data_IF_870614685990
#
_entry.id   IF_870614685990
#
_cell.length_a   1.000
_cell.length_b   1.000
_cell.length_c   1.000
_cell.angle_alpha   90.00
_cell.angle_beta   90.00
_cell.angle_gamma   90.00
#
_symmetry.space_group_name_H-M   'P 1'
#
loop_
_entity.id
_entity.type
_entity.pdbx_description
1 polymer ?
#
# COMPACT_ATOMS: atom_id res chain seq x y z
N UNK A 1 -5.89 -50.36 -1.33
CA UNK A 1 -5.78 -48.99 -2.05
C UNK A 1 -6.62 -48.19 -1.57
N UNK A 2 -6.75 -47.48 -0.68
CA UNK A 2 -7.69 -46.17 -1.18
C UNK A 2 -6.25 -45.71 -0.39
N UNK A 3 -6.21 -44.69 -1.14
CA UNK A 3 -5.08 -43.28 -0.98
C UNK A 3 -6.73 -42.63 -0.81
N UNK A 4 -6.45 -41.47 0.53
CA UNK A 4 -6.95 -40.24 0.71
C UNK A 4 -6.25 -38.95 0.77
N UNK A 5 -6.45 -38.37 -0.57
CA UNK A 5 -5.70 -36.79 -0.68
C UNK A 5 -6.46 -36.26 0.54
N UNK A 6 -6.16 -35.39 1.37
CA UNK A 6 -6.40 -34.54 2.38
C UNK A 6 -5.96 -32.96 1.07
N UNK A 7 -6.56 -32.80 0.87
CA UNK A 7 -6.83 -30.79 0.27
C UNK A 7 -6.83 -30.26 1.12
N UNK A 8 -5.53 -29.54 1.41
CA UNK A 8 -5.08 -28.81 2.44
C UNK A 8 -6.28 -27.46 1.88
N UNK A 9 -6.75 -26.71 3.05
CA UNK A 9 -7.63 -25.50 2.67
C UNK A 9 -6.33 -24.52 2.97
N UNK A 10 -6.17 -23.98 1.43
CA UNK A 10 -5.35 -22.64 1.49
C UNK A 10 -5.96 -21.78 1.90
N UNK A 11 -5.99 -21.13 3.00
CA UNK A 11 -6.83 -19.80 3.77
C UNK A 11 -5.80 -19.04 3.15
N UNK A 12 -5.32 -18.46 2.17
CA UNK A 12 -4.64 -16.87 1.45
C UNK A 12 -5.74 -15.88 2.61
N UNK A 13 -5.17 -15.73 3.76
CA UNK A 13 -5.87 -14.51 4.53
C UNK A 13 -4.81 -13.29 3.67
N UNK A 14 -5.76 -12.50 3.03
CA UNK A 14 -4.98 -11.44 2.51
C UNK A 14 -4.74 -10.41 3.48
N UNK A 15 -2.90 -10.27 4.17
CA UNK A 15 -2.29 -9.84 5.15
C UNK A 15 -3.15 -8.29 4.56
N UNK A 16 -3.84 -8.28 5.61
CA UNK A 16 -4.19 -6.03 5.56
C UNK A 16 -2.94 -5.61 5.87
N UNK A 17 -2.82 -4.36 5.40
CA UNK A 17 -1.93 -4.23 5.42
C UNK A 17 -1.82 -3.18 6.71
N UNK A 18 -0.94 -3.44 7.73
CA UNK A 18 -1.37 -2.87 8.79
C UNK A 18 -1.07 -1.51 8.52
N UNK A 19 -1.45 -0.55 9.50
CA UNK A 19 -2.01 0.99 9.37
C UNK A 19 -0.67 1.18 10.57
N UNK A 20 0.46 1.32 10.02
CA UNK A 20 1.92 1.76 10.24
C UNK A 20 1.98 3.38 10.30
N UNK A 21 2.10 4.09 10.77
CA UNK A 21 3.33 5.69 10.64
C UNK A 21 4.27 5.61 10.49
N UNK A 22 4.52 5.71 9.32
CA UNK A 22 6.15 5.78 8.87
C UNK A 22 6.97 7.15 9.38
N UNK A 23 8.25 6.95 10.13
CA UNK A 23 8.33 8.25 10.36
C UNK A 23 9.25 8.85 9.66
N UNK A 24 9.42 8.20 7.96
CA UNK A 24 9.80 9.38 7.10
C UNK A 24 9.18 8.47 5.88
N UNK A 25 9.37 8.82 4.30
CA UNK A 25 9.22 8.27 3.34
C UNK A 25 10.24 7.27 2.87
N UNK A 26 11.28 7.55 2.81
CA UNK A 26 12.30 6.80 2.90
C UNK A 26 11.83 4.97 3.39
N UNK A 27 11.86 4.78 4.77
CA UNK A 27 10.55 3.41 5.42
C UNK A 27 9.42 3.12 4.51
N UNK A 28 8.73 3.99 4.42
CA UNK A 28 7.41 3.13 3.89
C UNK A 28 7.33 3.18 2.37
N UNK A 29 8.81 3.60 1.54
CA UNK A 29 9.01 3.21 0.18
C UNK A 29 9.64 1.83 -0.19
N UNK A 30 10.37 1.42 0.87
CA UNK A 30 11.01 0.25 1.26
C UNK A 30 9.61 -0.87 1.66
N UNK A 31 8.42 -0.56 1.88
CA UNK A 31 7.71 -1.77 1.64
C UNK A 31 6.87 -1.30 0.31
N UNK A 32 6.28 0.00 0.31
CA UNK A 32 5.16 0.59 -0.63
C UNK A 32 6.26 1.63 -1.47
N UNK A 33 6.91 0.75 -2.28
CA UNK A 33 7.93 1.63 -3.49
C UNK A 33 7.24 2.65 -4.39
N UNK A 34 5.63 2.74 -4.34
CA UNK A 34 5.48 4.06 -5.08
C UNK A 34 4.38 4.65 -4.24
N UNK A 35 4.71 4.77 -2.69
CA UNK A 35 3.80 5.90 -1.67
C UNK A 35 2.30 4.83 -1.66
N UNK A 36 1.45 5.74 -0.96
CA UNK A 36 0.17 5.40 -0.61
C UNK A 36 -0.59 6.46 -0.89
N UNK A 37 -2.00 6.01 -1.58
CA UNK A 37 -2.28 6.22 -2.42
C UNK A 37 -3.98 6.68 -1.32
N UNK A 38 -4.51 7.64 -0.74
CA UNK A 38 -5.80 7.76 -0.61
C UNK A 38 -7.21 6.56 -0.59
N UNK A 39 -6.91 6.64 -2.55
CA UNK A 39 -8.23 6.23 -3.33
C UNK A 39 -7.37 5.43 -4.40
N UNK A 40 -8.27 4.56 -4.95
CA UNK A 40 -7.80 4.16 -6.86
C UNK A 40 -8.21 4.97 -7.83
N UNK A 41 -8.96 6.24 -7.38
CA UNK A 41 -9.48 7.02 -8.13
C UNK A 41 -8.48 8.44 -8.30
N UNK A 42 -7.65 8.43 -6.95
CA UNK A 42 -6.84 9.43 -7.16
C UNK A 42 -5.39 9.12 -7.94
N UNK A 43 -5.47 10.53 -9.28
CA UNK A 43 -4.14 10.23 -10.55
C UNK A 43 -3.22 11.38 -9.87
N UNK A 44 -2.03 10.89 -9.58
CA UNK A 44 -0.80 11.45 -9.52
C UNK A 44 -0.72 12.41 -10.27
N UNK A 45 -0.92 14.25 -9.70
CA UNK A 45 -0.78 15.42 -10.74
C UNK A 45 1.11 15.71 -11.01
N UNK A 46 1.98 15.07 -10.03
CA UNK A 46 3.03 15.39 -10.16
C UNK A 46 3.72 14.49 -11.78
N UNK A 47 3.48 13.83 -12.24
CA UNK A 47 3.52 13.20 -13.78
C UNK A 47 3.69 11.67 -13.39
N UNK A 48 4.28 10.90 -14.57
CA UNK A 48 4.01 9.60 -14.67
C UNK A 48 4.82 8.67 -13.33
N UNK A 49 4.30 8.50 -12.24
CA UNK A 49 4.99 7.47 -11.31
C UNK A 49 5.53 6.30 -11.55
N UNK A 50 6.77 5.82 -11.22
CA UNK A 50 7.51 4.86 -11.62
C UNK A 50 6.93 3.45 -11.17
N UNK A 51 6.10 3.75 -10.18
CA UNK A 51 5.45 2.82 -9.24
C UNK A 51 4.04 2.79 -9.16
N UNK A 52 3.08 2.09 -8.88
CA UNK A 52 1.91 1.83 -8.59
C UNK A 52 2.08 2.58 -7.64
N UNK A 53 1.39 3.36 -6.85
CA UNK A 53 0.98 3.50 -5.30
C UNK A 53 0.15 2.88 -4.64
N UNK A 54 0.57 2.05 -3.69
CA UNK A 54 -0.66 1.33 -2.86
C UNK A 54 -1.73 2.25 -2.04
N UNK A 55 -2.90 1.63 -2.76
CA UNK A 55 -4.25 1.97 -1.96
C UNK A 55 -4.59 2.18 -0.70
N UNK A 56 -4.49 2.97 -0.18
CA UNK A 56 -4.96 2.74 1.70
C UNK A 56 -5.39 3.53 1.88
N UNK A 57 -6.85 4.26 2.01
CA UNK A 57 -6.89 5.91 3.06
C UNK A 57 -6.55 5.26 4.49
N UNK A 58 -7.16 4.58 5.30
CA UNK A 58 -5.68 4.06 6.87
C UNK A 58 -4.79 4.21 6.99
N UNK A 59 -3.79 3.69 5.76
CA UNK A 59 -2.34 4.24 5.61
C UNK A 59 -2.22 5.59 5.31
N UNK A 60 -2.82 5.90 4.17
CA UNK A 60 -2.77 7.27 3.89
C UNK A 60 -2.96 8.32 4.95
N UNK A 61 -3.86 8.51 5.92
CA UNK A 61 -4.43 8.94 6.55
C UNK A 61 -3.51 9.11 8.18
N UNK A 62 -2.87 8.37 8.08
CA UNK A 62 -1.45 8.02 9.24
C UNK A 62 -0.13 8.33 8.37
N UNK A 63 -0.09 8.73 7.66
CA UNK A 63 0.77 8.95 6.83
C UNK A 63 0.72 10.85 5.97
N UNK A 64 -0.88 11.18 6.34
CA UNK A 64 -0.67 12.11 4.99
C UNK A 64 0.02 13.51 5.83
N UNK A 65 0.74 13.35 7.15
CA UNK A 65 2.03 14.20 6.86
C UNK A 65 3.14 14.58 6.20
N UNK A 66 3.04 13.39 5.38
CA UNK A 66 4.14 12.90 4.61
C UNK A 66 3.74 13.88 3.22
N UNK A 67 2.75 13.63 3.03
CA UNK A 67 2.06 14.39 1.76
C UNK A 67 2.19 15.74 1.57
N UNK A 68 3.74 16.09 0.99
CA UNK A 68 4.03 17.07 0.84
C UNK A 68 3.22 18.71 -0.14
N UNK A 69 2.80 17.76 -1.38
CA UNK A 69 1.82 18.59 -2.22
C UNK A 69 0.46 18.14 -2.01
N UNK A 70 -0.14 17.60 -1.58
CA UNK A 70 -1.51 17.62 -1.07
C UNK A 70 -2.00 16.91 -2.49
N UNK A 71 -1.59 15.93 -3.10
CA UNK A 71 -2.14 15.43 -4.25
C UNK A 71 -2.87 14.21 -3.90
N UNK A 72 -3.10 13.46 -2.34
CA UNK A 72 -3.83 12.56 -1.61
C UNK A 72 -2.82 11.35 -2.24
N UNK A 73 -1.35 11.20 -2.18
CA UNK A 73 -0.34 10.39 -2.07
C UNK A 73 0.87 10.85 -0.86
N UNK A 74 0.92 9.88 -0.36
CA UNK A 74 2.09 9.76 0.76
C UNK A 74 3.02 9.04 0.23
N UNK A 75 3.94 10.07 0.10
CA UNK A 75 5.44 9.84 -0.01
C UNK A 75 5.43 8.76 -1.84
N UNK A 76 4.84 9.93 -2.76
CA UNK A 76 4.89 9.36 -4.09
C UNK A 76 6.51 9.05 -4.56
N UNK A 77 6.89 8.42 -5.53
CA UNK A 77 7.89 7.97 -6.33
C UNK A 77 8.15 7.86 -7.80
#
# INVERSE_FOLDING_TARGET
>A
MVSTLFIGSVSSAAAKPEVITYKNCTELNKVYKGGVAKSASIKNKGGKTKYKPFVSKELYEANKKSDRDKDFIACEK
#
